data_IF_750129035270
#
_entry.id   IF_750129035270
#
_cell.length_a   1.000
_cell.length_b   1.000
_cell.length_c   1.000
_cell.angle_alpha   90.00
_cell.angle_beta   90.00
_cell.angle_gamma   90.00
#
_symmetry.space_group_name_H-M   'P 1'
#
loop_
_entity.id
_entity.type
_entity.pdbx_description
1 polymer ?
#
# COMPACT_ATOMS: atom_id res chain seq x y z
N UNK A 1 -35.80 19.14 56.12
CA UNK A 1 -37.10 19.05 55.33
C UNK A 1 -36.16 18.80 54.16
N UNK A 2 -35.53 17.84 53.83
CA UNK A 2 -34.64 17.94 52.22
C UNK A 2 -35.21 17.47 51.52
N UNK A 3 -35.59 18.10 50.22
CA UNK A 3 -36.18 17.63 49.02
C UNK A 3 -34.88 17.23 48.55
N UNK A 4 -35.07 15.75 48.23
CA UNK A 4 -34.23 15.10 46.93
C UNK A 4 -34.29 15.50 45.49
N UNK A 5 -34.05 16.57 45.14
CA UNK A 5 -34.10 16.40 43.43
C UNK A 5 -33.52 15.27 43.15
N UNK A 6 -34.45 14.41 42.36
CA UNK A 6 -34.61 13.38 41.88
C UNK A 6 -34.12 14.21 39.79
N UNK A 7 -32.55 14.00 40.07
CA UNK A 7 -31.62 14.34 38.56
C UNK A 7 -32.16 13.36 37.81
N UNK A 8 -33.48 13.77 36.68
CA UNK A 8 -33.26 12.74 35.61
C UNK A 8 -32.16 12.82 34.83
N UNK A 9 -31.23 12.08 34.72
CA UNK A 9 -30.02 11.90 34.19
C UNK A 9 -30.75 11.57 32.70
N UNK A 10 -31.79 11.83 32.03
CA UNK A 10 -32.08 11.07 30.79
C UNK A 10 -32.07 12.29 29.94
N UNK A 11 -31.45 12.78 29.91
CA UNK A 11 -31.62 14.39 29.49
C UNK A 11 -30.04 14.23 28.72
N UNK A 12 -29.28 13.88 29.21
CA UNK A 12 -27.91 13.95 28.04
C UNK A 12 -28.04 13.09 26.95
N UNK A 13 -29.06 13.13 25.77
CA UNK A 13 -29.41 12.43 24.38
C UNK A 13 -28.57 13.76 24.11
N UNK A 14 -27.66 12.75 23.38
CA UNK A 14 -26.47 13.62 22.25
C UNK A 14 -27.24 14.63 21.41
N UNK A 15 -26.75 16.09 21.65
CA UNK A 15 -28.05 17.11 21.01
C UNK A 15 -27.07 16.50 19.17
N UNK A 16 -27.77 16.69 18.47
CA UNK A 16 -27.55 16.70 16.77
C UNK A 16 -26.40 18.13 16.88
N UNK A 17 -25.02 17.99 16.68
CA UNK A 17 -24.03 19.22 16.90
C UNK A 17 -24.92 20.29 16.17
N UNK A 18 -25.83 20.42 14.95
CA UNK A 18 -26.47 21.87 14.12
C UNK A 18 -26.89 22.32 15.14
N UNK A 19 -27.30 21.71 16.34
CA UNK A 19 -28.43 22.84 17.69
C UNK A 19 -27.57 22.79 18.83
N UNK A 20 -26.11 22.99 18.62
CA UNK A 20 -25.03 23.47 19.81
C UNK A 20 -25.46 24.97 19.38
N UNK A 21 -25.56 25.99 20.37
CA UNK A 21 -25.81 27.40 20.26
C UNK A 21 -24.78 27.93 20.17
N UNK A 22 -24.61 28.97 19.12
CA UNK A 22 -23.00 29.59 19.05
C UNK A 22 -22.84 30.90 20.13
N UNK A 23 -22.79 29.97 21.59
CA UNK A 23 -22.92 30.88 22.75
C UNK A 23 -23.03 29.94 23.95
N UNK A 24 -22.44 28.48 24.03
CA UNK A 24 -22.24 28.01 25.19
C UNK A 24 -20.97 28.14 25.92
N UNK A 25 -21.49 28.94 26.84
CA UNK A 25 -20.59 29.95 28.02
C UNK A 25 -21.19 31.43 28.34
N UNK A 26 -22.28 31.92 27.17
CA UNK A 26 -22.66 33.01 27.78
C UNK A 26 -23.88 32.73 27.62
N UNK A 27 -24.60 31.98 27.97
CA UNK A 27 -25.97 31.62 28.65
C UNK A 27 -26.21 32.36 29.79
N UNK A 28 -27.29 32.98 30.64
CA UNK A 28 -27.34 34.10 31.46
C UNK A 28 -27.83 33.46 32.83
N UNK A 29 -27.42 31.34 32.56
CA UNK A 29 -27.64 30.80 33.11
C UNK A 29 -26.18 29.96 33.95
N UNK A 30 -25.21 29.98 32.88
CA UNK A 30 -24.01 29.61 33.08
C UNK A 30 -23.29 31.22 33.59
N UNK A 31 -23.57 32.14 33.34
CA UNK A 31 -22.71 33.61 34.08
C UNK A 31 -23.58 33.98 35.34
N UNK A 32 -24.79 33.57 35.53
CA UNK A 32 -25.75 33.53 37.08
C UNK A 32 -24.73 32.05 38.02
N UNK A 33 -24.31 31.47 37.23
CA UNK A 33 -23.45 30.17 37.90
C UNK A 33 -22.44 30.15 38.97
N UNK A 34 -21.55 31.11 37.59
CA UNK A 34 -20.14 31.55 37.77
C UNK A 34 -20.28 32.33 38.96
N UNK A 35 -20.87 33.69 38.56
CA UNK A 35 -21.58 34.72 39.69
C UNK A 35 -21.84 33.99 41.48
N UNK A 36 -22.79 33.30 41.60
CA UNK A 36 -23.17 32.90 42.59
C UNK A 36 -22.29 31.92 43.33
N UNK A 37 -21.99 30.66 42.29
CA UNK A 37 -20.71 29.55 42.83
C UNK A 37 -19.62 29.36 42.78
N UNK A 38 -19.18 30.48 41.74
CA UNK A 38 -18.14 30.32 41.55
C UNK A 38 -17.65 29.09 40.95
N UNK A 39 -18.58 28.66 40.05
CA UNK A 39 -18.24 27.33 38.81
C UNK A 39 -17.81 27.82 37.50
N UNK A 40 -16.57 27.31 37.46
CA UNK A 40 -15.81 27.58 36.38
C UNK A 40 -16.41 25.91 35.14
N UNK A 41 -17.23 25.89 34.04
CA UNK A 41 -17.15 25.00 33.18
C UNK A 41 -16.25 24.67 32.79
N UNK A 42 -15.59 23.51 32.22
CA UNK A 42 -14.61 23.07 32.00
C UNK A 42 -14.83 22.77 30.00
N UNK A 43 -14.77 24.03 29.55
CA UNK A 43 -15.69 24.35 28.11
C UNK A 43 -14.30 23.62 27.37
N UNK A 44 -13.40 22.60 28.13
CA UNK A 44 -12.06 21.94 26.79
C UNK A 44 -13.07 21.14 25.67
N UNK A 45 -13.95 20.49 26.59
CA UNK A 45 -14.82 19.25 26.09
C UNK A 45 -15.66 19.74 25.02
N UNK A 46 -16.22 20.78 25.20
CA UNK A 46 -16.83 21.70 24.22
C UNK A 46 -16.26 22.22 23.44
N UNK A 47 -15.43 22.65 23.24
CA UNK A 47 -14.14 23.15 22.01
C UNK A 47 -13.20 21.79 21.43
N UNK A 48 -13.49 20.81 22.01
CA UNK A 48 -12.48 19.91 21.10
C UNK A 48 -14.02 19.05 20.25
N UNK A 49 -15.38 19.15 21.04
CA UNK A 49 -16.29 19.07 19.94
C UNK A 49 -16.71 19.53 18.78
N UNK A 50 -16.77 21.12 19.02
CA UNK A 50 -16.57 21.90 17.89
C UNK A 50 -15.53 21.34 17.07
N UNK A 51 -14.28 21.82 17.62
CA UNK A 51 -13.12 21.34 16.33
C UNK A 51 -13.45 20.42 15.61
N UNK A 52 -13.78 18.95 16.52
CA UNK A 52 -13.78 17.48 15.40
C UNK A 52 -14.73 17.99 14.69
N UNK A 53 -16.11 18.65 15.17
CA UNK A 53 -16.68 18.79 13.93
C UNK A 53 -16.79 19.88 12.73
N UNK A 54 -16.15 20.48 13.13
CA UNK A 54 -15.80 21.45 11.89
C UNK A 54 -15.14 20.68 10.84
N UNK A 55 -13.64 19.95 11.42
CA UNK A 55 -13.27 19.02 10.90
C UNK A 55 -14.47 17.95 10.04
N UNK A 56 -14.85 17.85 10.49
CA UNK A 56 -15.63 16.30 9.76
C UNK A 56 -16.74 17.01 8.60
N UNK A 57 -17.08 17.96 8.89
CA UNK A 57 -18.10 18.97 7.45
C UNK A 57 -17.10 19.17 6.69
N UNK A 58 -15.54 20.10 7.19
CA UNK A 58 -14.53 20.08 5.69
C UNK A 58 -14.32 18.69 5.07
N UNK A 59 -14.20 17.90 5.82
CA UNK A 59 -13.66 16.58 5.14
C UNK A 59 -14.84 15.78 4.84
N UNK A 60 -16.23 16.32 4.94
CA UNK A 60 -17.51 15.80 3.96
C UNK A 60 -17.09 16.70 2.72
N UNK A 61 -16.96 17.87 2.70
CA UNK A 61 -17.07 18.59 1.63
C UNK A 61 -16.57 18.37 0.43
N UNK A 62 -14.46 18.03 0.96
CA UNK A 62 -13.70 17.45 0.71
C UNK A 62 -14.35 16.26 -0.38
N UNK A 63 -14.82 15.19 0.29
CA UNK A 63 -15.17 13.90 -0.07
C UNK A 63 -16.13 13.91 -0.93
N UNK A 64 -17.26 15.16 -0.59
CA UNK A 64 -18.44 15.26 -1.98
C UNK A 64 -17.41 16.09 -3.51
N UNK A 65 -16.46 17.01 -3.37
CA UNK A 65 -15.72 17.41 -4.46
C UNK A 65 -15.02 16.24 -4.76
N UNK A 66 -14.18 15.43 -4.66
CA UNK A 66 -13.44 14.40 -5.02
C UNK A 66 -14.44 13.34 -5.66
N UNK A 67 -15.21 13.13 -5.09
CA UNK A 67 -16.23 12.02 -5.69
C UNK A 67 -16.57 12.49 -6.74
N UNK A 68 -16.93 13.75 -7.39
CA UNK A 68 -17.32 14.60 -8.50
C UNK A 68 -16.28 14.76 -9.43
N UNK A 69 -15.27 14.31 -9.27
CA UNK A 69 -13.78 14.65 -10.46
C UNK A 69 -13.97 13.84 -11.38
N UNK A 70 -13.88 14.36 -12.54
CA UNK A 70 -13.65 13.39 -14.00
C UNK A 70 -12.63 12.28 -13.54
N UNK A 71 -11.48 12.53 -12.95
CA UNK A 71 -11.36 10.89 -12.80
C UNK A 71 -11.27 11.13 -10.96
N UNK A 72 -12.20 10.09 -10.50
CA UNK A 72 -12.13 9.90 -9.09
C UNK A 72 -11.38 9.22 -8.19
N UNK A 73 -11.29 9.51 -7.13
CA UNK A 73 -9.90 8.49 -6.04
C UNK A 73 -10.56 6.71 -6.48
N UNK A 74 -9.38 6.12 -6.27
CA UNK A 74 -9.52 4.61 -6.30
C UNK A 74 -9.88 4.22 -5.11
N UNK A 75 -10.98 3.20 -4.94
CA UNK A 75 -11.62 2.51 -3.82
C UNK A 75 -10.58 2.12 -3.20
N UNK A 76 -10.58 2.07 -1.61
CA UNK A 76 -10.37 1.38 -0.71
C UNK A 76 -10.05 -0.52 -1.20
N UNK A 77 -11.07 -0.91 -2.17
CA UNK A 77 -10.69 -1.63 -2.48
C UNK A 77 -9.81 -2.51 -3.32
N UNK A 78 -10.21 -1.95 -4.16
CA UNK A 78 -9.24 -1.89 -5.71
C UNK A 78 -7.76 -1.54 -5.16
N UNK A 79 -7.48 -0.77 -3.90
CA UNK A 79 -6.03 -0.51 -3.78
C UNK A 79 -5.76 -1.40 -2.75
N UNK A 80 -6.25 -2.00 -1.86
CA UNK A 80 -5.72 -3.43 -1.24
C UNK A 80 -5.29 -4.71 -1.95
N UNK A 81 -6.28 -5.17 -2.92
CA UNK A 81 -6.66 -6.33 -3.94
C UNK A 81 -4.75 -5.78 -4.19
N UNK A 82 -4.82 -4.69 -5.24
CA UNK A 82 -3.69 -4.29 -5.88
C UNK A 82 -2.32 -4.23 -5.24
N UNK A 83 -2.21 -3.97 -3.37
CA UNK A 83 -1.23 -3.50 -2.96
C UNK A 83 -1.21 -5.38 -2.23
N UNK A 84 -1.69 -6.12 -2.07
CA UNK A 84 -1.47 -7.52 -1.96
C UNK A 84 -0.95 -8.49 -3.21
N UNK A 85 -1.41 -7.89 -4.26
CA UNK A 85 -0.83 -8.73 -5.40
C UNK A 85 0.52 -8.25 -5.38
N UNK A 86 1.25 -6.97 -5.95
CA UNK A 86 2.32 -6.39 -5.98
C UNK A 86 3.13 -7.00 -4.51
N UNK A 87 2.32 -7.19 -3.34
CA UNK A 87 3.52 -7.41 -2.31
C UNK A 87 3.54 -8.90 -3.06
N UNK A 88 2.76 -9.57 -2.99
CA UNK A 88 2.69 -11.07 -3.10
C UNK A 88 3.85 -11.03 -4.22
N UNK A 89 3.78 -10.54 -5.33
CA UNK A 89 4.86 -10.85 -6.45
C UNK A 89 6.28 -10.41 -6.00
N UNK A 90 6.37 -9.48 -5.39
CA UNK A 90 7.75 -8.69 -4.84
C UNK A 90 8.13 -9.37 -4.06
N UNK A 91 7.42 -10.84 -3.05
CA UNK A 91 7.97 -11.43 -2.21
C UNK A 91 8.51 -13.13 -2.58
N UNK A 92 8.27 -13.15 -4.05
CA UNK A 92 8.73 -14.13 -5.03
C UNK A 92 10.16 -14.33 -4.86
N UNK A 93 10.71 -15.16 -4.84
CA UNK A 93 12.14 -15.66 -4.93
C UNK A 93 12.75 -15.61 -6.08
N UNK A 94 13.78 -15.01 -6.17
CA UNK A 94 14.45 -14.92 -7.56
C UNK A 94 14.65 -16.19 -8.32
N UNK A 95 14.93 -17.02 -7.54
CA UNK A 95 15.42 -18.71 -7.65
C UNK A 95 13.82 -18.65 -9.13
N UNK A 96 12.69 -18.70 -8.72
CA UNK A 96 11.21 -18.80 -10.33
C UNK A 96 12.17 -18.65 -10.97
N UNK A 97 13.12 -17.52 -11.61
CA UNK A 97 13.18 -17.23 -12.28
C UNK A 97 14.22 -17.66 -13.43
N UNK A 98 15.32 -17.63 -12.30
CA UNK A 98 16.61 -18.38 -12.67
C UNK A 98 16.34 -20.09 -13.21
N UNK A 99 15.35 -20.62 -12.32
CA UNK A 99 14.96 -21.98 -13.04
C UNK A 99 14.35 -22.32 -13.91
N UNK A 100 13.35 -21.65 -14.87
CA UNK A 100 13.00 -21.90 -15.79
C UNK A 100 13.77 -21.57 -16.88
N UNK A 101 15.19 -20.82 -17.22
CA UNK A 101 15.80 -20.14 -17.87
C UNK A 101 16.95 -21.90 -17.81
N UNK A 102 17.11 -22.06 -16.57
CA UNK A 102 17.67 -23.41 -16.29
C UNK A 102 17.40 -24.61 -16.76
N UNK A 103 15.83 -24.57 -16.73
CA UNK A 103 15.16 -26.14 -17.41
C UNK A 103 15.10 -26.09 -18.98
N UNK A 104 15.08 -24.66 -19.72
CA UNK A 104 14.79 -24.62 -20.58
C UNK A 104 16.03 -25.00 -21.69
N UNK A 105 17.44 -24.96 -21.08
CA UNK A 105 18.38 -24.94 -21.54
C UNK A 105 18.93 -26.80 -21.46
N UNK A 106 18.15 -27.30 -19.98
CA UNK A 106 18.36 -29.00 -19.85
C UNK A 106 17.51 -29.30 -20.95
N UNK A 107 16.40 -28.89 -21.34
CA UNK A 107 15.25 -29.95 -22.85
C UNK A 107 16.32 -29.48 -23.71
N UNK A 108 16.81 -28.42 -23.70
CA UNK A 108 17.24 -28.42 -25.43
C UNK A 108 18.51 -29.41 -25.25
N UNK A 109 19.76 -29.33 -24.69
CA UNK A 109 20.78 -30.35 -24.39
C UNK A 109 20.45 -31.70 -24.37
N UNK A 110 18.86 -32.51 -23.86
CA UNK A 110 18.51 -33.79 -23.54
C UNK A 110 18.10 -33.92 -25.16
N UNK A 111 17.16 -33.15 -25.94
CA UNK A 111 16.53 -33.39 -27.11
C UNK A 111 17.80 -33.32 -28.25
N UNK A 112 18.81 -32.39 -27.80
CA UNK A 112 20.48 -32.45 -28.81
C UNK A 112 20.95 -34.41 -28.48
N UNK A 113 20.96 -34.42 -27.58
CA UNK A 113 21.33 -35.74 -26.95
C UNK A 113 20.94 -36.83 -27.68
N UNK A 114 18.98 -36.88 -27.55
CA UNK A 114 18.31 -37.70 -28.43
C UNK A 114 18.61 -37.38 -29.67
N UNK A 115 18.51 -36.54 -30.49
CA UNK A 115 19.37 -36.74 -32.10
C UNK A 115 20.07 -36.57 -32.48
N UNK A 116 21.42 -36.35 -31.78
CA UNK A 116 22.78 -37.12 -31.83
C UNK A 116 22.77 -38.87 -31.61
N UNK A 117 21.91 -39.38 -30.81
CA UNK A 117 22.27 -40.59 -30.73
C UNK A 117 21.43 -41.51 -31.69
N UNK A 118 19.98 -40.95 -32.29
CA UNK A 118 19.48 -41.61 -32.92
C UNK A 118 20.32 -41.67 -34.30
N UNK A 119 21.19 -40.40 -35.12
CA UNK A 119 21.87 -40.33 -35.83
C UNK A 119 22.97 -41.40 -35.81
N UNK A 120 23.39 -41.56 -34.96
CA UNK A 120 24.79 -42.57 -34.51
C UNK A 120 24.66 -43.84 -34.44
N UNK A 121 22.96 -44.36 -34.43
CA UNK A 121 23.22 -45.63 -34.98
C UNK A 121 22.90 -46.27 -36.11
N UNK A 122 23.73 -45.25 -37.10
CA UNK A 122 24.43 -45.54 -38.41
C UNK A 122 26.01 -45.51 -38.25
N UNK A 123 26.67 -45.23 -37.22
CA UNK A 123 27.76 -45.17 -37.48
C UNK A 123 29.03 -45.66 -36.04
N UNK A 124 29.86 -46.72 -36.21
CA UNK A 124 30.84 -46.66 -34.39
C UNK A 124 30.88 -46.05 -33.99
N UNK A 125 31.71 -45.14 -34.54
CA UNK A 125 32.71 -44.04 -34.03
C UNK A 125 31.67 -42.75 -33.18
N UNK A 126 30.17 -42.87 -34.01
CA UNK A 126 28.80 -42.00 -32.99
C UNK A 126 28.46 -42.70 -31.75
N UNK A 127 28.34 -44.05 -31.41
CA UNK A 127 28.30 -44.66 -29.77
C UNK A 127 29.07 -43.64 -29.05
N UNK A 128 30.21 -43.49 -29.00
CA UNK A 128 31.24 -42.88 -28.27
C UNK A 128 30.19 -41.62 -27.97
N UNK A 129 30.59 -40.89 -28.74
CA UNK A 129 29.90 -39.47 -28.95
C UNK A 129 28.13 -39.40 -28.22
N UNK A 130 27.60 -40.14 -28.60
CA UNK A 130 26.14 -40.51 -27.89
C UNK A 130 26.05 -40.24 -26.40
N UNK A 131 27.12 -41.26 -26.27
CA UNK A 131 27.50 -41.37 -24.50
C UNK A 131 27.98 -40.33 -23.81
N UNK A 132 28.90 -39.81 -24.36
CA UNK A 132 29.28 -38.97 -24.13
C UNK A 132 28.22 -37.26 -23.95
N UNK A 133 27.45 -37.16 -25.25
CA UNK A 133 26.65 -36.05 -24.99
C UNK A 133 25.27 -36.46 -23.82
N UNK A 134 25.15 -37.69 -23.40
CA UNK A 134 24.07 -38.58 -22.80
C UNK A 134 24.80 -37.70 -20.93
N UNK A 135 25.71 -38.18 -21.01
CA UNK A 135 26.63 -37.94 -19.82
C UNK A 135 26.86 -36.63 -19.21
N UNK A 136 27.06 -35.64 -20.53
CA UNK A 136 27.13 -34.48 -20.32
C UNK A 136 25.86 -33.47 -19.68
N UNK A 137 24.93 -33.81 -21.12
CA UNK A 137 23.62 -33.56 -20.54
C UNK A 137 23.01 -33.52 -19.62
N UNK A 138 23.00 -34.52 -19.33
CA UNK A 138 22.25 -35.54 -17.83
C UNK A 138 23.50 -35.03 -16.78
N UNK A 139 24.25 -34.81 -17.06
CA UNK A 139 25.28 -34.16 -15.83
C UNK A 139 24.67 -32.84 -16.07
N UNK A 140 24.60 -32.06 -16.58
CA UNK A 140 24.44 -30.54 -16.60
C UNK A 140 22.70 -30.35 -16.03
N UNK A 141 21.92 -31.09 -16.41
CA UNK A 141 20.84 -31.53 -16.31
C UNK A 141 20.50 -31.33 -14.55
N UNK A 142 21.30 -32.65 -13.90
CA UNK A 142 21.89 -32.89 -12.64
C UNK A 142 22.20 -31.90 -11.45
N UNK A 143 22.99 -30.86 -12.48
CA UNK A 143 23.51 -30.31 -11.56
C UNK A 143 23.00 -28.99 -11.64
N UNK A 144 22.23 -28.94 -12.97
CA UNK A 144 21.26 -27.64 -12.57
C UNK A 144 19.75 -28.24 -11.61
N UNK A 145 19.68 -29.48 -11.42
CA UNK A 145 18.56 -29.68 -10.43
C UNK A 145 19.42 -29.37 -9.09
N UNK A 146 20.53 -30.20 -8.59
CA UNK A 146 21.51 -29.92 -7.76
C UNK A 146 21.57 -28.33 -6.73
N UNK A 147 21.96 -27.76 -7.99
CA UNK A 147 22.25 -26.42 -7.70
C UNK A 147 21.19 -25.79 -7.42
N UNK A 148 19.80 -25.80 -8.01
CA UNK A 148 18.23 -25.19 -7.41
C UNK A 148 18.49 -25.85 -6.22
N UNK A 149 18.51 -27.20 -6.02
CA UNK A 149 18.14 -27.92 -4.66
C UNK A 149 18.74 -27.41 -3.46
N UNK A 150 20.37 -27.87 -3.74
CA UNK A 150 21.27 -27.06 -2.83
C UNK A 150 21.23 -25.59 -2.47
N UNK A 151 20.74 -24.43 -2.98
CA UNK A 151 20.37 -23.46 -2.52
C UNK A 151 19.08 -23.36 -1.64
N UNK A 152 18.00 -24.54 -2.16
CA UNK A 152 17.03 -24.70 -1.34
C UNK A 152 17.72 -25.48 0.10
N UNK A 153 18.36 -26.59 0.23
CA UNK A 153 19.07 -27.58 1.14
C UNK A 153 19.79 -26.89 1.87
N UNK A 154 20.95 -26.80 1.02
CA UNK A 154 22.45 -27.16 1.99
C UNK A 154 22.46 -25.38 2.49
N UNK A 155 21.33 -24.87 3.84
CA UNK A 155 21.44 -24.24 4.77
C UNK A 155 22.71 -23.40 4.69
N UNK A 156 22.98 -22.29 3.97
CA UNK A 156 23.69 -20.76 5.20
C UNK A 156 22.43 -20.22 5.23
N UNK A 157 22.07 -19.75 6.53
CA UNK A 157 20.99 -19.13 6.74
C UNK A 157 21.24 -17.48 6.15
N UNK A 158 21.64 -17.24 4.94
CA UNK A 158 20.91 -15.70 4.49
C UNK A 158 19.48 -16.25 4.04
N UNK A 159 18.41 -16.44 5.04
CA UNK A 159 17.68 -16.16 5.08
C UNK A 159 16.66 -14.40 4.42
N UNK A 160 16.96 -14.48 2.87
CA UNK A 160 17.04 -13.01 2.33
C UNK A 160 16.06 -12.72 3.21
N UNK A 161 15.88 -11.95 4.00
CA UNK A 161 14.60 -11.47 4.46
C UNK A 161 14.45 -10.58 3.53
N UNK A 162 13.00 -10.77 3.24
CA UNK A 162 12.26 -9.89 2.22
C UNK A 162 11.27 -9.23 2.57
N UNK A 163 11.87 -8.48 3.55
CA UNK A 163 10.99 -7.54 4.30
C UNK A 163 9.93 -6.61 2.73
N UNK A 164 8.92 -6.43 2.55
CA UNK A 164 7.62 -6.09 1.84
C UNK A 164 6.98 -5.47 2.51
N UNK A 165 7.03 -3.94 2.71
CA UNK A 165 6.06 -3.04 3.00
C UNK A 165 6.10 -1.80 2.46
N UNK A 166 4.69 -1.47 2.72
CA UNK A 166 4.27 -0.16 1.96
C UNK A 166 4.37 1.05 2.59
N UNK A 167 5.12 1.94 2.45
CA UNK A 167 5.62 2.90 3.12
C UNK A 167 4.66 4.42 2.68
N UNK A 168 4.37 4.96 3.65
CA UNK A 168 4.29 6.32 3.24
C UNK A 168 5.07 7.84 3.19
N UNK A 169 5.31 8.21 2.33
CA UNK A 169 6.21 9.58 2.48
C UNK A 169 5.55 10.96 1.90
N UNK A 170 6.05 11.85 2.81
CA UNK A 170 5.28 13.09 2.69
C UNK A 170 6.25 13.70 1.46
N UNK A 171 5.16 14.59 0.17
CA UNK A 171 6.17 14.91 -0.62
C UNK A 171 7.01 15.89 -0.90
N UNK A 172 7.35 16.14 0.59
CA UNK A 172 9.01 16.86 0.71
C UNK A 172 9.76 16.00 0.82
N UNK A 173 9.64 14.60 1.63
CA UNK A 173 10.46 13.51 1.38
C UNK A 173 10.51 12.47 0.85
N UNK A 174 9.95 12.72 -0.44
CA UNK A 174 9.82 11.89 -1.76
C UNK A 174 11.31 11.89 -2.70
N UNK A 175 11.86 11.35 -2.58
CA UNK A 175 13.34 11.52 -3.29
C UNK A 175 13.47 11.12 -5.02
N UNK A 176 12.32 10.64 -5.16
CA UNK A 176 12.12 10.03 -6.78
C UNK A 176 11.46 11.09 -7.56
N UNK A 177 11.77 11.14 -8.78
CA UNK A 177 10.76 11.56 -9.23
C UNK A 177 9.21 11.65 -9.53
N UNK A 178 8.28 12.77 -9.45
CA UNK A 178 7.22 12.95 -9.40
C UNK A 178 6.77 13.00 -10.63
N UNK A 179 5.77 12.07 -11.83
CA UNK A 179 5.11 12.66 -12.85
C UNK A 179 4.57 13.53 -12.79
N UNK A 180 4.62 14.60 -13.97
CA UNK A 180 4.01 15.59 -14.33
C UNK A 180 2.09 15.90 -13.79
N UNK A 181 1.45 15.15 -14.07
CA UNK A 181 0.05 14.80 -14.27
C UNK A 181 -0.22 14.61 -12.48
N UNK A 182 0.55 13.54 -11.84
CA UNK A 182 0.31 13.37 -10.49
C UNK A 182 0.68 14.64 -9.77
N UNK A 183 1.84 15.53 -10.01
CA UNK A 183 1.94 17.00 -9.33
C UNK A 183 0.87 18.05 -9.40
N UNK A 184 0.29 18.39 -10.89
CA UNK A 184 -0.47 18.99 -11.78
C UNK A 184 -2.14 18.61 -10.68
N UNK A 185 -2.28 17.03 -10.10
CA UNK A 185 -3.25 17.13 -9.68
C UNK A 185 -3.38 16.97 -7.71
N UNK A 186 -1.89 16.85 -7.67
CA UNK A 186 -1.73 17.79 -6.45
C UNK A 186 -1.25 19.05 -6.34
N UNK A 187 -1.28 19.55 -6.88
CA UNK A 187 -1.36 21.65 -6.83
C UNK A 187 -2.91 22.12 -7.32
N UNK A 188 -3.75 21.61 -8.00
CA UNK A 188 -4.60 21.69 -8.10
C UNK A 188 -6.12 21.33 -6.98
N UNK A 189 -5.69 20.54 -6.60
CA UNK A 189 -6.57 20.07 -5.01
C UNK A 189 -6.16 21.24 -3.88
N UNK A 190 -4.30 21.24 -3.88
CA UNK A 190 -3.71 22.12 -2.77
C UNK A 190 -4.58 23.36 -2.97
N UNK A 191 -4.58 24.31 -3.94
CA UNK A 191 -4.98 25.56 -4.28
C UNK A 191 -6.78 25.34 -4.33
N UNK A 192 -6.96 24.45 -4.65
CA UNK A 192 -8.34 24.42 -3.90
C UNK A 192 -8.82 24.47 -2.28
N UNK A 193 -7.35 23.36 -1.65
CA UNK A 193 -8.08 23.25 -0.35
C UNK A 193 -6.38 22.96 0.38
N UNK A 194 -6.28 24.33 0.61
CA UNK A 194 -4.85 24.55 1.46
C UNK A 194 -4.66 23.52 2.90
N UNK A 195 -5.81 22.53 3.26
CA UNK A 195 -5.90 21.81 4.13
C UNK A 195 -5.64 20.42 4.14
N UNK A 196 -5.87 20.01 2.75
CA UNK A 196 -5.31 18.84 2.33
C UNK A 196 -3.74 18.77 1.81
N UNK A 197 -3.21 17.62 2.97
CA UNK A 197 -1.73 17.20 2.94
C UNK A 197 -1.88 15.82 1.89
N UNK A 198 -0.72 16.01 1.34
CA UNK A 198 -0.26 14.65 0.05
C UNK A 198 0.86 14.03 0.53
N UNK A 199 0.76 12.26 0.31
CA UNK A 199 1.42 11.64 0.59
C UNK A 199 1.74 10.58 0.13
N UNK A 200 3.31 10.26 -0.96
CA UNK A 200 3.13 9.46 -1.84
C UNK A 200 3.38 8.16 -0.85
N UNK A 201 2.54 6.69 -1.34
CA UNK A 201 2.59 5.45 -0.86
C UNK A 201 3.38 4.57 -1.85
N UNK A 202 4.30 3.68 -1.39
CA UNK A 202 5.61 3.01 -2.48
C UNK A 202 5.85 1.45 -1.38
N UNK A 203 5.74 0.85 -2.70
CA UNK A 203 6.07 -0.12 -2.03
C UNK A 203 7.90 -0.62 -1.68
N UNK A 204 7.95 -0.77 -0.49
CA UNK A 204 9.38 -0.74 -0.22
C UNK A 204 9.72 -2.14 -0.13
N UNK A 205 10.73 -2.97 -1.07
CA UNK A 205 11.28 -4.15 -0.47
C UNK A 205 12.85 -4.15 -0.44
N UNK A 206 12.75 -4.61 0.66
CA UNK A 206 14.14 -4.79 1.72
C UNK A 206 14.80 -6.19 1.75
N UNK A 207 15.75 -6.59 0.97
CA UNK A 207 16.34 -7.66 0.74
C UNK A 207 18.35 -7.54 1.08
N UNK A 208 18.61 -8.14 2.56
CA UNK A 208 19.11 -8.13 3.34
C UNK A 208 20.12 -6.87 3.16
N UNK A 209 19.08 -6.19 3.56
CA UNK A 209 19.44 -4.34 4.48
C UNK A 209 19.19 -3.62 3.05
N UNK A 210 19.30 -4.21 1.45
CA UNK A 210 19.29 -3.46 0.77
C UNK A 210 18.60 -3.73 -0.19
N UNK A 211 17.99 -1.91 -0.47
CA UNK A 211 16.03 -1.69 -0.53
C UNK A 211 16.41 -1.87 -2.52
N UNK A 212 15.43 -2.84 -2.52
CA UNK A 212 14.73 -2.77 -4.49
C UNK A 212 13.96 -1.74 -4.64
N UNK A 213 14.68 -0.70 -5.51
CA UNK A 213 13.79 0.46 -5.68
C UNK A 213 13.02 -0.05 -7.21
N UNK A 214 12.81 -0.97 -7.70
CA UNK A 214 12.53 -1.14 -9.36
C UNK A 214 11.46 -1.94 -9.29
N UNK A 215 10.97 -2.11 -8.64
CA UNK A 215 9.26 -2.95 -8.25
C UNK A 215 8.23 -2.48 -7.60
N UNK A 216 7.80 -0.82 -7.59
CA UNK A 216 7.33 0.25 -6.99
C UNK A 216 6.08 0.62 -8.11
N UNK A 217 5.24 0.97 -7.71
CA UNK A 217 3.91 1.79 -8.66
C UNK A 217 3.45 2.48 -7.28
N UNK A 218 4.08 3.42 -7.18
CA UNK A 218 3.68 4.75 -6.14
C UNK A 218 2.49 5.13 -6.39
N UNK A 219 2.00 5.62 -5.19
CA UNK A 219 0.43 6.23 -5.53
C UNK A 219 0.36 7.36 -4.81
N UNK A 220 -0.15 8.40 -5.47
CA UNK A 220 -0.13 9.81 -4.36
C UNK A 220 -1.29 9.55 -3.87
N UNK A 221 -1.43 9.81 -2.63
CA UNK A 221 -2.66 9.98 -1.75
C UNK A 221 -2.92 11.63 -0.72
N UNK A 222 -4.27 11.10 -1.28
CA UNK A 222 -4.77 12.80 -0.08
C UNK A 222 -5.20 12.48 1.02
N UNK A 223 -4.52 12.76 2.00
CA UNK A 223 -5.45 12.85 3.38
C UNK A 223 -6.15 14.14 4.04
N UNK A 224 -7.27 13.89 4.23
CA UNK A 224 -8.12 14.89 4.90
C UNK A 224 -7.99 15.33 6.05
N UNK A 225 -8.36 16.54 6.77
CA UNK A 225 -8.28 16.92 7.84
C UNK A 225 -8.43 15.57 8.98
N UNK A 226 -9.87 15.02 8.51
CA UNK A 226 -10.62 13.64 9.72
C UNK A 226 -9.36 12.53 9.37
N UNK A 227 -8.35 12.71 8.96
CA UNK A 227 -7.51 11.56 8.84
C UNK A 227 -7.80 10.10 7.68
N UNK A 228 -8.58 10.92 7.07
CA UNK A 228 -9.45 9.67 5.88
C UNK A 228 -7.97 9.34 4.78
N UNK A 229 -7.72 8.64 4.38
CA UNK A 229 -6.64 8.59 3.29
C UNK A 229 -7.59 8.39 1.86
N UNK A 230 -7.27 9.22 0.48
CA UNK A 230 -7.78 8.83 -0.79
C UNK A 230 -6.69 8.40 -1.85
N UNK A 231 -6.74 7.54 -2.39
CA UNK A 231 -5.46 7.29 -3.22
C UNK A 231 -6.17 7.77 -4.61
N UNK A 232 -5.63 8.86 -5.58
CA UNK A 232 -5.96 9.55 -6.43
C UNK A 232 -5.18 9.24 -7.67
N UNK A 233 -4.03 8.74 -7.85
CA UNK A 233 -3.20 8.03 -8.90
C UNK A 233 -1.83 7.19 -8.62
N UNK A 234 -1.81 6.82 -9.64
CA UNK A 234 -0.44 5.79 -9.69
C UNK A 234 -0.02 5.74 -11.29
N UNK A 235 1.70 5.89 -10.76
CA UNK A 235 2.29 5.86 -12.09
C UNK A 235 3.15 5.25 -12.90
N UNK A 236 3.70 3.72 -12.04
CA UNK A 236 4.57 2.88 -13.25
C UNK A 236 3.65 1.91 -13.63
N UNK A 237 2.34 2.20 -13.40
CA UNK A 237 1.41 0.66 -14.00
C UNK A 237 0.53 1.18 -14.76
N UNK A 238 1.23 1.05 -16.29
CA UNK A 238 0.09 1.69 -17.42
C UNK A 238 -1.58 0.67 -17.56
N UNK A 239 -1.38 -0.06 -16.84
CA UNK A 239 -2.57 -1.15 -17.01
C UNK A 239 -3.57 -1.26 -15.48
N UNK A 240 -2.86 -0.07 -14.33
CA UNK A 240 -3.92 -0.34 -13.41
C UNK A 240 -5.33 0.30 -13.80
N UNK A 241 -6.47 -0.26 -14.05
CA UNK A 241 -7.71 -0.12 -14.23
C UNK A 241 -8.40 -0.15 -13.05
N UNK A 242 -7.87 0.63 -11.77
CA UNK A 242 -8.53 0.08 -10.71
C UNK A 242 -10.04 0.45 -10.63
N UNK A 243 -10.87 0.41 -9.96
CA UNK A 243 -12.25 0.13 -9.49
C UNK A 243 -12.19 2.12 -8.70
N UNK A 244 -12.84 3.07 -9.58
CA UNK A 244 -12.77 4.40 -9.23
C UNK A 244 -14.21 4.47 -8.35
N UNK A 245 -14.09 5.24 -7.30
CA UNK A 245 -15.37 5.93 -6.71
C UNK A 245 -16.52 6.21 -7.99
N UNK A 246 -17.65 6.23 -7.65
CA UNK A 246 -18.34 6.43 -8.56
C UNK A 246 -19.94 7.32 -8.07
#
# INVERSE_FOLDING_TARGET
MIATLKRDASVCKAMPISNVPEGLGETDVMRKASKVLNYRPDLSEIRRAKETAETILRSNEIRAFLAGLDDPPFTAVSVAKYKKRMAAKAARPWSENLSIAGIACAIVALAVGIVAGLMGIFSSDAHALCGWALLVGFGLAITSICLNVRFDFLGNPMLVKTEVQWQAYSIAEYRKAIPEFAAQTATDLKERFNTLEFVIEELQVRRNERILLELSDPFLVAVLPDGSWYHLEVWNEPTFKGQRMA
#
